data_IF_840376079468
#
_entry.id   IF_840376079468
#
_cell.length_a   1.000
_cell.length_b   1.000
_cell.length_c   1.000
_cell.angle_alpha   90.00
_cell.angle_beta   90.00
_cell.angle_gamma   90.00
#
_symmetry.space_group_name_H-M   'P 1'
#
loop_
_entity.id
_entity.type
_entity.pdbx_description
1 polymer ?
#
# COMPACT_ATOMS: atom_id res chain seq x y z
N UNK A 1 -1.11 -7.39 14.66
CA UNK A 1 -0.78 -6.31 13.46
C UNK A 1 -2.76 -6.60 13.04
N UNK A 2 -3.19 -5.46 12.71
CA UNK A 2 -4.63 -6.00 11.80
C UNK A 2 -4.71 -6.80 10.85
N UNK A 3 -5.87 -7.57 10.61
CA UNK A 3 -5.71 -8.74 9.14
C UNK A 3 -5.90 -7.64 8.04
N UNK A 4 -6.78 -6.66 8.26
CA UNK A 4 -6.64 -5.32 6.76
C UNK A 4 -5.21 -4.58 6.89
N UNK A 5 -4.54 -4.81 7.54
CA UNK A 5 -3.27 -3.93 7.65
C UNK A 5 -2.08 -5.19 6.87
N UNK A 6 -2.49 -6.30 7.04
CA UNK A 6 -1.38 -7.56 6.18
C UNK A 6 -1.88 -7.85 4.70
N UNK A 7 -3.40 -7.56 4.55
CA UNK A 7 -4.02 -7.51 3.28
C UNK A 7 -3.67 -6.29 2.45
N UNK A 8 -3.29 -4.93 3.02
CA UNK A 8 -3.11 -3.75 2.36
C UNK A 8 -1.63 -3.92 1.85
N UNK A 9 -0.72 -4.46 2.58
CA UNK A 9 1.06 -4.72 2.55
C UNK A 9 1.12 -5.89 1.00
N UNK A 10 0.22 -6.98 0.97
CA UNK A 10 0.17 -7.95 0.67
C UNK A 10 -0.34 -7.09 -1.24
N UNK A 11 -1.31 -6.49 -1.15
CA UNK A 11 -1.77 -6.08 -2.39
C UNK A 11 -0.66 -4.76 -3.08
N UNK A 12 0.26 -3.77 -2.05
CA UNK A 12 0.82 -3.23 -2.52
C UNK A 12 2.42 -4.44 -3.06
N UNK A 13 2.79 -5.89 -2.50
CA UNK A 13 3.10 -6.42 -2.64
C UNK A 13 2.71 -6.97 -4.28
N UNK A 14 1.70 -7.18 -4.55
CA UNK A 14 1.26 -7.68 -5.52
C UNK A 14 1.29 -6.64 -6.68
N UNK A 15 1.41 -5.19 -6.59
CA UNK A 15 1.51 -4.04 -7.71
C UNK A 15 2.43 -4.47 -7.82
N UNK A 16 3.62 -4.47 -7.17
CA UNK A 16 5.28 -3.81 -7.46
C UNK A 16 5.48 -5.47 -8.33
N UNK A 17 5.11 -6.58 -8.28
CA UNK A 17 5.33 -8.05 -8.81
C UNK A 17 4.10 -7.95 -10.31
N UNK A 18 3.58 -6.83 -10.25
CA UNK A 18 3.01 -6.96 -11.75
C UNK A 18 3.82 -5.80 -12.35
N UNK A 19 4.13 -4.81 -11.93
CA UNK A 19 4.64 -3.98 -12.60
C UNK A 19 5.93 -4.41 -13.00
N UNK A 20 7.05 -5.14 -12.30
CA UNK A 20 8.12 -6.11 -13.04
C UNK A 20 8.21 -7.19 -14.06
N UNK A 21 6.77 -7.32 -13.50
CA UNK A 21 6.16 -8.85 -15.14
C UNK A 21 6.12 -8.02 -16.32
N UNK A 22 5.43 -6.79 -16.36
CA UNK A 22 5.10 -5.76 -17.30
C UNK A 22 6.29 -5.37 -17.91
N UNK A 23 7.56 -4.90 -17.03
CA UNK A 23 8.64 -4.93 -17.78
C UNK A 23 9.06 -5.86 -18.20
N UNK A 24 9.26 -7.00 -18.42
CA UNK A 24 9.99 -8.35 -18.30
C UNK A 24 9.49 -8.53 -19.49
N UNK A 25 7.57 -8.77 -19.48
CA UNK A 25 7.34 -8.78 -20.51
C UNK A 25 7.80 -8.18 -22.15
N UNK A 26 7.66 -6.96 -21.83
CA UNK A 26 7.79 -5.70 -22.73
C UNK A 26 9.31 -5.16 -22.15
N UNK A 27 10.13 -5.58 -22.53
CA UNK A 27 11.58 -4.50 -22.38
C UNK A 27 11.56 -3.89 -23.65
N UNK A 28 12.56 -2.95 -23.43
CA UNK A 28 13.00 -1.82 -24.34
C UNK A 28 13.58 -2.54 -25.84
N UNK A 29 13.48 -3.75 -25.80
CA UNK A 29 14.54 -5.00 -27.06
C UNK A 29 13.16 -5.69 -27.11
N UNK A 30 12.00 -5.89 -26.74
CA UNK A 30 10.96 -6.49 -27.43
C UNK A 30 10.67 -6.01 -28.80
N UNK A 31 10.11 -6.70 -29.64
CA UNK A 31 9.81 -6.50 -30.92
C UNK A 31 8.86 -5.67 -31.05
N UNK A 32 7.73 -6.00 -30.44
CA UNK A 32 6.64 -4.74 -30.33
C UNK A 32 6.88 -3.75 -28.99
N UNK A 33 8.10 -3.53 -28.60
CA UNK A 33 7.67 -2.73 -27.73
C UNK A 33 7.16 -1.36 -28.05
N UNK A 34 7.84 -0.91 -29.10
CA UNK A 34 7.05 0.76 -29.81
C UNK A 34 5.51 0.69 -29.37
N UNK A 35 4.95 -0.81 -30.51
CA UNK A 35 3.44 -0.95 -30.30
C UNK A 35 2.67 -0.97 -29.28
N UNK A 36 3.45 -1.16 -27.70
CA UNK A 36 2.84 -1.42 -26.43
C UNK A 36 2.86 -0.49 -25.64
N UNK A 37 4.73 0.70 -25.80
CA UNK A 37 5.29 1.33 -24.84
C UNK A 37 4.18 2.43 -23.83
N UNK A 38 3.17 2.70 -24.75
CA UNK A 38 2.31 3.73 -24.24
C UNK A 38 1.59 3.27 -23.09
N UNK A 39 0.78 2.11 -23.68
CA UNK A 39 -0.30 1.16 -22.66
C UNK A 39 0.42 0.83 -21.78
N UNK A 40 1.62 -0.44 -21.52
CA UNK A 40 2.29 -0.32 -20.45
C UNK A 40 3.09 0.42 -19.76
N UNK A 41 3.89 1.56 -20.05
CA UNK A 41 4.21 2.86 -19.40
C UNK A 41 3.44 3.56 -18.46
N UNK A 42 1.69 3.45 -19.05
CA UNK A 42 0.65 3.93 -18.78
C UNK A 42 0.22 3.11 -17.17
N UNK A 43 0.03 1.36 -17.48
CA UNK A 43 -0.45 0.63 -16.60
C UNK A 43 0.73 0.72 -15.23
N UNK A 44 2.09 0.66 -15.83
CA UNK A 44 3.23 1.30 -14.79
C UNK A 44 2.72 2.29 -13.84
N UNK A 45 2.33 3.39 -14.78
CA UNK A 45 1.91 4.46 -13.61
C UNK A 45 0.87 5.03 -13.03
N UNK A 46 -0.08 3.84 -13.33
CA UNK A 46 -1.29 3.66 -12.35
C UNK A 46 -0.94 2.66 -11.36
N UNK A 47 -0.22 1.53 -11.65
CA UNK A 47 0.05 0.91 -10.49
C UNK A 47 1.11 1.25 -9.41
N UNK A 48 1.95 2.40 -9.75
CA UNK A 48 2.79 3.16 -8.93
C UNK A 48 1.75 3.83 -8.13
N UNK A 49 1.18 4.67 -8.64
CA UNK A 49 -0.06 5.33 -8.27
C UNK A 49 -0.69 5.01 -7.32
N UNK A 50 -1.30 3.92 -7.63
CA UNK A 50 -2.21 2.78 -6.69
C UNK A 50 -1.60 2.58 -5.14
N UNK A 51 -0.27 2.11 -5.48
CA UNK A 51 0.60 1.64 -4.29
C UNK A 51 1.25 2.89 -3.21
N UNK A 52 1.17 3.95 -3.86
CA UNK A 52 1.02 5.31 -2.71
C UNK A 52 -0.35 5.67 -2.23
N UNK A 53 -1.32 5.23 -2.96
CA UNK A 53 -2.88 5.62 -2.38
C UNK A 53 -2.64 4.62 -1.20
N UNK A 54 -1.90 3.75 -1.15
CA UNK A 54 -2.30 2.86 -0.11
C UNK A 54 -1.33 2.77 0.40
N UNK A 55 -0.32 3.15 0.68
CA UNK A 55 0.60 3.75 1.69
C UNK A 55 -0.04 4.69 2.84
N UNK A 56 -0.81 5.32 1.94
CA UNK A 56 -1.12 6.38 2.93
C UNK A 56 -2.77 5.85 4.00
N UNK A 57 -3.14 5.18 3.51
CA UNK A 57 -4.15 3.88 3.50
C UNK A 57 -3.64 3.36 5.06
N UNK A 58 -2.68 3.13 4.87
CA UNK A 58 -2.22 1.77 5.70
C UNK A 58 -1.08 3.23 7.11
N UNK A 59 -0.60 4.31 6.29
CA UNK A 59 -0.63 4.86 7.69
C UNK A 59 -1.28 5.32 8.60
N UNK A 60 -2.41 5.81 7.85
CA UNK A 60 -3.83 6.65 8.17
C UNK A 60 -4.35 4.76 9.86
N UNK A 61 -4.46 3.66 8.92
CA UNK A 61 -4.84 3.13 9.74
C UNK A 61 -3.50 2.33 11.24
N UNK A 62 -2.54 2.29 10.65
CA UNK A 62 -1.48 2.33 11.77
C UNK A 62 -1.40 3.12 12.75
N UNK A 63 -1.56 5.07 12.49
CA UNK A 63 -1.78 5.93 13.05
C UNK A 63 -3.05 5.72 14.02
N UNK A 64 -5.05 4.87 13.87
CA UNK A 64 -5.10 4.93 14.52
C UNK A 64 -5.21 4.04 15.72
N UNK A 65 -4.13 3.05 15.56
CA UNK A 65 -3.78 1.98 16.65
C UNK A 65 -3.10 2.58 17.94
N UNK A 66 -2.47 3.58 17.36
CA UNK A 66 -1.88 3.92 18.47
C UNK A 66 -2.51 4.97 19.59
N UNK A 67 -3.90 5.15 19.21
CA UNK A 67 -5.01 6.22 20.08
C UNK A 67 -6.06 5.54 21.10
N UNK A 68 -5.66 4.50 21.01
CA UNK A 68 -6.65 3.49 21.89
C UNK A 68 -6.24 3.00 23.28
N UNK A 69 -5.35 3.52 23.67
CA UNK A 69 -4.55 3.09 25.02
C UNK A 69 -4.42 4.47 26.07
N UNK A 70 -5.60 5.18 26.27
CA UNK A 70 -5.71 6.40 27.57
C UNK A 70 -7.13 6.14 28.18
N UNK A 71 -7.74 5.20 28.19
CA UNK A 71 -9.02 5.48 29.91
C UNK A 71 -8.06 4.60 30.72
N UNK A 72 -7.47 5.79 31.54
CA UNK A 72 -7.32 5.54 33.02
C UNK A 72 -8.06 6.20 33.49
N UNK A 73 -8.95 4.88 34.07
CA UNK A 73 -10.40 5.13 35.07
C UNK A 73 -9.96 5.97 36.32
N UNK A 74 -9.96 6.92 36.52
CA UNK A 74 -9.61 8.02 37.56
C UNK A 74 -10.80 7.20 38.77
N UNK A 75 -10.10 6.20 39.37
CA UNK A 75 -10.93 5.76 40.23
C UNK A 75 -11.00 7.01 41.26
N UNK A 76 -11.82 7.15 42.11
CA UNK A 76 -12.44 7.97 42.97
C UNK A 76 -11.96 7.13 44.38
N UNK A 77 -10.69 7.69 44.91
CA UNK A 77 -10.82 6.94 46.51
C UNK A 77 -10.64 8.14 47.32
N UNK A 78 -11.57 9.03 48.15
CA UNK A 78 -11.65 9.42 49.32
C UNK A 78 -10.53 9.66 50.21
N UNK A 79 -9.38 9.76 50.54
CA UNK A 79 -8.98 9.78 51.82
C UNK A 79 -9.39 11.08 53.12
N UNK A 80 -10.07 10.39 54.00
CA UNK A 80 -10.09 11.18 55.22
C UNK A 80 -9.60 10.52 56.67
#
# INVERSE_FOLDING_TARGET
>A
MDDDTQELIAIQQELSGISDRLRKIFPSTHPQFDNVFEDVGAAGYYIQEAGYRLESVLMTVQGDSVGSTSDAEISETEIE
#
